data_IF_562343442429
#
_entry.id   IF_562343442429
#
_cell.length_a   1.000
_cell.length_b   1.000
_cell.length_c   1.000
_cell.angle_alpha   90.00
_cell.angle_beta   90.00
_cell.angle_gamma   90.00
#
_symmetry.space_group_name_H-M   'P 1'
#
loop_
_entity.id
_entity.type
_entity.pdbx_description
1 polymer ?
#
# COMPACT_ATOMS: atom_id res chain seq x y z
N UNK A 1 -6.54 3.87 -16.53
CA UNK A 1 -6.87 2.87 -15.11
C UNK A 1 -6.94 3.24 -14.29
N UNK A 2 -7.67 3.12 -12.92
CA UNK A 2 -7.89 3.28 -11.84
C UNK A 2 -6.88 2.58 -10.77
N UNK A 3 -6.51 3.31 -10.25
CA UNK A 3 -5.41 2.36 -8.74
C UNK A 3 -6.70 1.75 -7.85
N UNK A 4 -6.12 0.46 -7.61
CA UNK A 4 -6.86 -0.33 -7.34
C UNK A 4 -7.17 0.11 -5.18
N UNK A 5 -6.57 1.28 -4.93
CA UNK A 5 -6.67 1.85 -3.84
C UNK A 5 -6.17 3.28 -4.01
N UNK A 6 -6.96 4.05 -2.77
CA UNK A 6 -6.57 5.86 -2.68
C UNK A 6 -5.62 6.37 -1.44
N UNK A 7 -4.98 7.39 -1.70
CA UNK A 7 -3.62 7.80 -1.14
C UNK A 7 -4.66 9.33 -0.53
N UNK A 8 -4.10 9.39 1.03
CA UNK A 8 -4.51 11.04 1.63
C UNK A 8 -3.18 11.11 2.76
N UNK A 9 -2.51 12.07 2.44
CA UNK A 9 -2.62 13.00 1.13
C UNK A 9 -2.88 12.35 0.37
N UNK A 10 -2.76 13.16 -1.35
CA UNK A 10 -2.71 12.83 -2.56
C UNK A 10 -1.21 12.69 -2.86
N UNK A 11 -0.48 13.43 -1.93
CA UNK A 11 1.00 14.15 -2.45
C UNK A 11 1.85 13.51 -1.07
N UNK A 12 2.05 12.55 -1.29
CA UNK A 12 2.95 12.36 0.26
C UNK A 12 4.30 13.05 0.87
N UNK A 13 4.03 13.21 1.71
CA UNK A 13 5.67 13.63 2.28
C UNK A 13 6.12 12.94 3.52
N UNK A 14 7.39 13.18 3.30
CA UNK A 14 8.67 12.62 4.11
C UNK A 14 8.58 13.00 5.61
N UNK A 15 8.05 12.19 6.45
CA UNK A 15 8.24 12.98 8.11
C UNK A 15 6.55 12.87 8.42
N UNK A 16 5.44 12.84 7.32
CA UNK A 16 3.94 12.50 7.50
C UNK A 16 3.68 11.12 7.85
N UNK A 17 2.09 10.74 7.69
CA UNK A 17 1.50 10.17 8.05
C UNK A 17 0.72 9.99 6.46
N UNK A 18 1.02 8.96 5.71
CA UNK A 18 0.08 8.24 4.85
C UNK A 18 -1.34 7.62 5.21
N UNK A 19 -2.84 7.39 4.41
CA UNK A 19 -3.38 6.86 4.94
C UNK A 19 -3.63 6.25 2.97
N UNK A 20 -3.51 4.71 3.25
CA UNK A 20 -3.71 3.94 2.23
C UNK A 20 -5.01 3.00 2.20
N UNK A 21 -5.83 3.49 1.12
CA UNK A 21 -7.48 2.97 1.49
C UNK A 21 -7.96 2.25 0.12
N UNK A 22 -7.24 0.34 0.05
CA UNK A 22 -7.76 -0.52 -1.15
C UNK A 22 -9.41 -0.78 -0.92
N UNK A 23 -9.49 -0.33 -2.55
CA UNK A 23 -10.83 0.08 -2.25
C UNK A 23 -11.72 -0.69 -3.74
N UNK A 24 -10.88 -0.98 -4.50
CA UNK A 24 -11.31 -1.20 -5.70
C UNK A 24 -10.00 -2.13 -6.55
N UNK A 25 -9.48 -2.85 -5.70
CA UNK A 25 -8.87 -4.23 -6.30
C UNK A 25 -9.21 -5.52 -6.51
N UNK A 26 -8.57 -6.35 -6.97
CA UNK A 26 -8.69 -7.66 -7.03
C UNK A 26 -9.23 -8.51 -5.86
N UNK A 27 -8.56 -8.44 -4.71
CA UNK A 27 -8.30 -9.61 -4.03
C UNK A 27 -9.72 -9.18 -3.02
N UNK A 28 -10.70 -7.82 -3.47
CA UNK A 28 -11.93 -7.76 -2.64
C UNK A 28 -12.90 -8.91 -3.37
N UNK A 29 -13.06 -9.46 -4.31
CA UNK A 29 -14.20 -10.01 -5.05
C UNK A 29 -14.03 -11.67 -4.18
N UNK A 30 -14.86 -11.88 -3.99
CA UNK A 30 -15.56 -13.25 -3.39
C UNK A 30 -15.50 -13.07 -1.64
N UNK A 31 -15.18 -14.53 -1.13
CA UNK A 31 -15.45 -14.71 0.45
C UNK A 31 -14.41 -13.12 1.46
N UNK A 32 -14.72 -13.41 2.34
CA UNK A 32 -14.36 -12.05 3.44
C UNK A 32 -13.21 -12.61 3.68
N UNK A 33 -11.83 -11.53 3.72
CA UNK A 33 -10.57 -12.44 4.27
C UNK A 33 -9.60 -10.96 4.66
N UNK A 34 -8.50 -11.50 5.36
CA UNK A 34 -7.68 -10.60 6.03
C UNK A 34 -6.64 -9.98 4.79
N UNK A 35 -6.89 -8.67 4.71
CA UNK A 35 -6.22 -7.64 3.43
C UNK A 35 -4.54 -7.18 4.16
N UNK A 36 -3.61 -7.57 3.85
CA UNK A 36 -2.27 -6.92 4.57
C UNK A 36 -1.60 -6.21 3.68
N UNK A 37 -1.24 -5.14 3.77
CA UNK A 37 -0.34 -3.89 3.12
C UNK A 37 0.96 -4.17 3.15
N UNK A 38 1.55 -4.57 1.95
CA UNK A 38 3.04 -5.06 2.05
C UNK A 38 3.74 -3.36 1.46
N UNK A 39 4.38 -3.00 2.17
CA UNK A 39 5.37 -1.93 1.52
C UNK A 39 7.06 -1.56 1.88
N UNK A 40 7.56 -1.03 1.12
CA UNK A 40 9.04 -0.21 1.11
C UNK A 40 9.65 0.87 0.48
N UNK A 41 10.79 1.89 1.53
CA UNK A 41 10.84 2.66 0.79
C UNK A 41 12.42 2.51 0.05
N UNK A 42 12.91 3.38 -0.96
CA UNK A 42 13.97 3.44 -1.97
C UNK A 42 13.81 3.49 -3.09
N UNK A 43 15.03 2.26 -4.13
CA UNK A 43 14.49 2.50 -5.43
C UNK A 43 14.43 1.21 -6.12
N UNK A 44 14.13 -0.28 -4.89
CA UNK A 44 14.23 -1.25 -5.23
C UNK A 44 12.97 -1.98 -3.96
N UNK A 45 11.71 -2.46 -4.86
CA UNK A 45 11.04 -3.59 -3.88
C UNK A 45 12.05 -4.85 -3.27
N UNK A 46 12.60 -4.78 -2.42
CA UNK A 46 13.91 -5.89 -2.25
C UNK A 46 13.53 -6.78 -0.59
N UNK A 47 13.85 -8.21 -0.55
CA UNK A 47 13.37 -8.95 0.56
C UNK A 47 14.47 -8.27 1.48
N UNK A 48 13.94 -8.52 2.90
CA UNK A 48 14.34 -7.56 3.91
C UNK A 48 14.14 -6.40 3.81
N UNK A 49 13.45 -5.11 3.20
CA UNK A 49 13.01 -3.90 3.08
C UNK A 49 11.70 -3.69 2.77
N UNK A 50 10.52 -5.10 2.77
CA UNK A 50 9.47 -4.71 2.96
C UNK A 50 8.88 -4.83 3.96
N UNK A 51 8.34 -4.26 4.56
CA UNK A 51 7.31 -3.94 5.87
C UNK A 51 5.91 -4.64 5.57
N UNK A 52 5.50 -5.28 6.45
CA UNK A 52 4.10 -5.44 6.14
C UNK A 52 3.19 -4.78 7.09
N UNK A 53 1.88 -4.64 7.28
CA UNK A 53 0.58 -4.50 7.86
C UNK A 53 -0.96 -5.06 7.84
N UNK A 54 -1.29 -5.76 8.60
CA UNK A 54 -2.36 -5.71 8.53
C UNK A 54 -3.75 -4.42 8.65
N UNK A 55 -4.61 -4.63 7.68
CA UNK A 55 -5.36 -3.20 7.06
C UNK A 55 -6.59 -3.59 7.72
N UNK A 56 -7.01 -2.27 8.27
CA UNK A 56 -8.44 -2.18 9.10
C UNK A 56 -9.64 -2.14 7.94
N UNK A 57 -10.13 -3.36 8.50
CA UNK A 57 -11.82 -3.51 7.39
C UNK A 57 -12.43 -2.22 7.72
N UNK A 58 -13.33 -1.31 6.82
CA UNK A 58 -14.16 -0.78 7.32
C UNK A 58 -15.03 -0.21 5.93
N UNK A 59 -16.10 -0.47 6.00
CA UNK A 59 -17.27 -0.38 4.92
C UNK A 59 -16.92 -0.76 3.84
N UNK A 60 -16.58 -2.20 3.83
CA UNK A 60 -15.79 -2.86 2.63
C UNK A 60 -15.01 -2.21 2.25
N UNK A 61 -14.21 -1.57 2.65
CA UNK A 61 -12.67 -0.88 1.95
C UNK A 61 -11.57 -1.09 3.59
N UNK A 62 -10.70 -1.64 2.94
CA UNK A 62 -9.45 -1.72 4.09
C UNK A 62 -8.30 -0.69 4.10
N UNK A 63 -7.97 -0.28 5.23
CA UNK A 63 -7.12 1.22 5.70
C UNK A 63 -5.92 0.50 6.44
N UNK A 64 -4.72 1.26 5.66
CA UNK A 64 -3.99 1.05 6.83
C UNK A 64 -3.49 2.68 7.06
N UNK A 65 -2.28 2.81 7.96
CA UNK A 65 -1.83 4.80 7.98
C UNK A 65 -0.25 3.92 8.22
N UNK A 66 0.32 4.69 7.24
CA UNK A 66 1.95 3.84 7.58
C UNK A 66 2.60 5.48 7.53
N UNK A 67 3.65 5.92 8.44
CA UNK A 67 4.43 6.73 8.80
C UNK A 67 5.35 6.64 7.62
N UNK A 68 5.82 8.31 7.05
CA UNK A 68 6.43 8.35 5.25
C UNK A 68 8.03 8.54 6.14
N UNK A 69 8.69 7.36 6.57
CA UNK A 69 9.69 7.86 6.84
C UNK A 69 11.21 8.22 6.25
N UNK A 70 10.72 8.31 4.63
CA UNK A 70 11.76 8.66 3.76
C UNK A 70 10.89 9.12 2.34
N UNK A 71 11.85 10.34 1.74
CA UNK A 71 11.41 10.64 0.24
C UNK A 71 12.20 9.36 -0.57
N UNK A 72 11.67 10.01 -2.01
CA UNK A 72 11.90 9.00 -2.79
C UNK A 72 10.64 7.95 -3.37
N UNK A 73 10.84 6.53 -3.42
CA UNK A 73 9.48 6.22 -3.65
C UNK A 73 9.40 5.15 -2.55
N UNK A 74 8.33 5.23 -2.57
CA UNK A 74 7.23 3.98 -1.93
C UNK A 74 6.77 3.21 -2.64
N UNK A 75 7.22 2.20 -2.57
CA UNK A 75 6.56 0.94 -3.14
C UNK A 75 5.39 0.07 -2.55
N UNK A 76 4.29 -0.32 -2.84
CA UNK A 76 3.23 -1.15 -2.15
C UNK A 76 2.87 -2.31 -2.85
N UNK A 77 2.21 -3.19 -2.57
CA UNK A 77 1.49 -4.11 -2.74
C UNK A 77 0.74 -4.87 -2.01
N UNK A 78 -0.18 -5.92 -2.19
CA UNK A 78 -1.08 -6.09 -1.25
C UNK A 78 -1.16 -7.92 -1.78
N UNK A 79 -1.64 -8.36 -0.25
CA UNK A 79 -2.12 -10.05 -0.09
C UNK A 79 -2.97 -9.95 1.04
N UNK A 80 -3.70 -11.22 0.69
CA UNK A 80 -5.06 -11.94 1.52
C UNK A 80 -4.10 -13.11 2.30
N UNK A 81 -5.19 -13.67 3.30
CA UNK A 81 -4.55 -14.39 4.36
C UNK A 81 -4.31 -16.14 3.33
N UNK A 82 -5.06 -15.54 2.35
CA UNK A 82 -4.61 -17.29 1.37
C UNK A 82 -3.80 -17.43 0.59
N UNK A 83 -2.97 -15.99 0.39
CA UNK A 83 -1.42 -16.15 -0.38
C UNK A 83 -2.08 -15.34 -1.86
N UNK A 84 -2.78 -14.77 -1.88
CA UNK A 84 -3.05 -14.56 -3.27
C UNK A 84 -2.77 -12.96 -3.03
N UNK A 85 -1.91 -12.28 -4.28
CA UNK A 85 -1.65 -10.91 -3.98
C UNK A 85 -2.19 -9.86 -5.46
N UNK A 86 -2.02 -8.94 -5.01
CA UNK A 86 -2.07 -7.67 -6.29
C UNK A 86 -1.06 -6.42 -5.93
N UNK A 87 0.04 -6.96 -6.83
CA UNK A 87 1.33 -6.63 -6.91
C UNK A 87 1.49 -5.83 -7.90
N UNK A 88 0.34 -5.49 -8.95
CA UNK A 88 0.73 -4.75 -10.01
C UNK A 88 1.73 -6.00 -11.29
N UNK A 89 1.51 -7.42 -10.79
CA UNK A 89 1.84 -8.20 -11.88
C UNK A 89 3.24 -8.29 -11.53
N UNK A 90 3.17 -8.54 -10.36
CA UNK A 90 5.19 -8.11 -10.16
C UNK A 90 5.57 -7.34 -9.91
N UNK A 91 5.10 -5.88 -10.90
CA UNK A 91 5.87 -4.49 -10.57
C UNK A 91 5.68 -3.59 -9.49
N UNK A 92 4.77 -4.16 -8.42
CA UNK A 92 4.38 -3.44 -7.50
C UNK A 92 3.77 -2.00 -7.92
N UNK A 93 3.23 -1.33 -7.16
CA UNK A 93 2.75 0.28 -6.92
C UNK A 93 4.16 1.03 -6.81
N UNK A 94 4.16 1.59 -7.43
CA UNK A 94 5.05 2.97 -6.86
C UNK A 94 4.63 4.46 -7.13
N UNK A 95 4.79 4.56 -5.68
CA UNK A 95 4.24 6.04 -5.15
C UNK A 95 5.57 7.14 -5.08
N UNK A 96 5.48 8.06 -5.36
CA UNK A 96 6.33 9.29 -5.12
C UNK A 96 5.80 10.27 -3.91
N UNK A 97 7.23 10.00 -2.92
CA UNK A 97 7.41 10.61 -1.89
C UNK A 97 8.48 11.82 -1.92
N UNK A 98 7.31 12.93 -1.48
CA UNK A 98 8.29 14.43 -1.23
C UNK A 98 8.64 14.13 -0.33
N UNK A 99 10.30 15.67 -0.48
CA UNK A 99 10.72 15.92 0.88
C UNK A 99 9.93 16.55 1.95
N UNK A 100 10.00 17.17 2.93
CA UNK A 100 9.69 18.75 3.39
C UNK A 100 10.15 19.57 2.97
N UNK A 101 10.22 20.77 2.19
CA UNK A 101 11.28 21.22 1.61
C UNK A 101 11.37 22.15 3.19
#
# INVERSE_FOLDING_TARGET
MQLPFKLYPQQPIAGDKLIVTYNNGILLDGLEKEIYLKFGFGDEFADGKVYETKMIKKNGEYIAVLPLLKSGFLFIAFKDNFGNTDDNNGNFYRIGVKSKE
#
